data_IF_487143032061
#
_entry.id   IF_487143032061
#
_cell.length_a   1.000
_cell.length_b   1.000
_cell.length_c   1.000
_cell.angle_alpha   90.00
_cell.angle_beta   90.00
_cell.angle_gamma   90.00
#
_symmetry.space_group_name_H-M   'P 1'
#
loop_
_entity.id
_entity.type
_entity.pdbx_description
1 polymer ?
#
# COMPACT_ATOMS: atom_id res chain seq x y z
N UNK A 1 0.66 19.50 12.11
CA UNK A 1 0.21 18.09 13.40
C UNK A 1 -1.09 17.45 13.47
N UNK A 2 -1.24 16.51 13.74
CA UNK A 2 -2.44 15.69 13.85
C UNK A 2 -3.21 15.24 12.48
N UNK A 3 -2.29 15.20 11.50
CA UNK A 3 -3.77 14.85 10.13
C UNK A 3 -3.41 13.41 10.55
N UNK A 4 -4.68 12.54 10.36
CA UNK A 4 -4.71 11.14 10.24
C UNK A 4 -4.11 10.83 8.54
N UNK A 5 -3.17 9.58 9.02
CA UNK A 5 -3.19 8.92 7.55
C UNK A 5 -3.75 7.26 7.41
N UNK A 6 -4.30 7.15 6.66
CA UNK A 6 -4.50 5.52 6.48
C UNK A 6 -3.93 4.96 5.72
N UNK A 7 -3.23 3.64 5.80
CA UNK A 7 -2.84 3.12 4.78
C UNK A 7 -3.27 1.86 4.20
N UNK A 8 -3.72 1.51 3.30
CA UNK A 8 -4.61 0.79 2.27
C UNK A 8 -3.49 -0.38 2.08
N UNK A 9 -3.83 -1.55 2.86
CA UNK A 9 -2.77 -2.42 2.99
C UNK A 9 -1.42 -2.56 3.61
N UNK A 10 -1.30 -3.24 4.57
CA UNK A 10 -0.22 -3.03 5.67
C UNK A 10 0.82 -4.37 5.47
N UNK A 11 1.16 -4.26 4.22
CA UNK A 11 2.66 -5.04 3.89
C UNK A 11 3.74 -4.07 4.05
N UNK A 12 4.77 -4.98 3.44
CA UNK A 12 6.23 -3.98 3.58
C UNK A 12 6.42 -2.99 3.47
N UNK A 13 5.50 -1.93 2.04
CA UNK A 13 5.85 -0.49 1.72
C UNK A 13 4.78 0.23 2.84
N UNK A 14 3.75 -0.59 3.15
CA UNK A 14 2.90 0.28 3.98
C UNK A 14 3.13 0.42 5.41
N UNK A 15 3.81 -0.32 5.58
CA UNK A 15 4.66 -0.52 7.09
C UNK A 15 6.36 0.74 7.16
N UNK A 16 6.71 0.70 6.30
CA UNK A 16 7.67 1.77 5.61
C UNK A 16 7.15 3.08 5.93
N UNK A 17 5.97 2.96 5.27
CA UNK A 17 5.20 4.63 5.21
C UNK A 17 4.68 4.93 6.36
N UNK A 18 3.85 4.06 7.21
CA UNK A 18 3.18 4.33 8.44
C UNK A 18 4.44 4.60 9.34
N UNK A 19 5.81 3.88 9.39
CA UNK A 19 7.05 4.13 10.42
C UNK A 19 7.28 5.50 9.93
N UNK A 20 7.51 6.09 8.81
CA UNK A 20 8.25 7.68 8.40
C UNK A 20 6.53 8.40 9.10
N UNK A 21 5.47 8.44 8.15
CA UNK A 21 5.04 8.97 8.85
C UNK A 21 4.57 9.26 10.23
N UNK A 22 4.50 8.42 11.04
CA UNK A 22 4.50 8.35 12.20
C UNK A 22 6.00 9.29 13.25
N UNK A 23 6.78 8.81 12.15
CA UNK A 23 7.99 9.95 12.99
C UNK A 23 7.61 11.78 12.48
N UNK A 24 6.81 11.65 11.50
CA UNK A 24 6.78 13.49 11.52
C UNK A 24 5.43 13.97 12.29
N UNK A 25 4.98 12.72 12.93
CA UNK A 25 3.67 13.11 13.94
C UNK A 25 2.39 13.11 13.44
N UNK A 26 2.15 12.24 12.39
CA UNK A 26 0.99 11.99 11.80
C UNK A 26 0.01 10.73 12.92
N UNK A 27 -1.12 10.79 13.02
CA UNK A 27 -1.19 9.71 13.72
C UNK A 27 -2.20 8.68 12.16
N UNK A 28 -1.68 7.56 12.29
CA UNK A 28 -1.90 6.32 11.76
C UNK A 28 -2.60 5.06 11.88
N UNK A 29 -3.46 5.16 10.85
CA UNK A 29 -4.71 3.89 10.66
C UNK A 29 -4.41 2.76 9.74
N UNK A 30 -4.48 2.02 9.45
CA UNK A 30 -4.57 0.92 8.61
C UNK A 30 -5.29 -0.25 8.69
N UNK A 31 -6.00 -0.15 7.28
CA UNK A 31 -6.87 -1.65 6.78
C UNK A 31 -6.25 -2.65 5.79
N UNK A 32 -6.35 -3.74 6.44
CA UNK A 32 -5.75 -4.34 5.52
C UNK A 32 -5.95 -6.23 5.84
N UNK A 33 -6.44 -6.76 4.66
CA UNK A 33 -7.43 -8.44 5.00
C UNK A 33 -6.65 -9.16 5.00
N UNK A 34 -5.81 -9.21 5.27
CA UNK A 34 -4.26 -10.42 5.59
C UNK A 34 -3.54 -10.13 6.33
N UNK A 35 -3.28 -9.44 6.82
CA UNK A 35 -2.31 -8.97 8.34
C UNK A 35 -3.07 -8.69 9.87
N UNK A 36 -3.17 -9.73 10.68
CA UNK A 36 -3.34 -9.28 11.82
C UNK A 36 -3.34 -8.29 12.81
N UNK A 37 -4.65 -7.61 13.55
CA UNK A 37 -4.39 -6.22 13.80
C UNK A 37 -3.49 -6.24 15.03
N UNK A 38 -3.18 -7.42 15.76
CA UNK A 38 -2.44 -6.98 16.63
C UNK A 38 -0.66 -7.30 16.00
N UNK A 39 -0.74 -7.19 14.71
CA UNK A 39 0.85 -6.91 14.19
C UNK A 39 0.68 -5.03 13.97
N UNK A 40 -0.59 -4.84 13.75
CA UNK A 40 -0.66 -2.73 13.22
C UNK A 40 -0.41 -2.79 14.78
N UNK A 41 -1.34 -2.77 16.00
CA UNK A 41 -1.19 -2.77 17.17
C UNK A 41 0.40 -2.67 17.70
N UNK A 42 1.29 -3.85 17.65
CA UNK A 42 2.29 -4.38 18.18
C UNK A 42 3.16 -3.20 17.08
N UNK A 43 3.24 -2.46 16.20
CA UNK A 43 3.86 -1.49 15.34
C UNK A 43 3.51 0.19 16.04
N UNK A 44 2.25 0.28 17.03
CA UNK A 44 1.60 1.48 17.62
C UNK A 44 0.79 2.14 16.48
N UNK A 45 -0.04 1.48 15.25
CA UNK A 45 -0.96 1.37 14.07
C UNK A 45 -2.17 1.40 14.92
N UNK A 46 -2.87 2.11 14.39
CA UNK A 46 -4.23 2.11 14.98
C UNK A 46 -5.29 1.21 13.65
N UNK A 47 -5.60 -0.22 13.98
CA UNK A 47 -6.13 -0.81 12.81
C UNK A 47 -7.68 -0.60 12.87
N UNK A 48 -8.06 -0.86 11.90
CA UNK A 48 -9.49 -0.22 11.66
C UNK A 48 -10.17 -2.32 11.13
N UNK A 49 -11.50 -1.61 11.01
CA UNK A 49 -12.44 -2.75 10.48
C UNK A 49 -12.51 -3.07 9.47
N UNK A 50 -12.40 -2.02 8.34
CA UNK A 50 -12.86 -2.03 7.07
C UNK A 50 -12.08 -1.05 5.94
N UNK A 51 -12.20 -1.14 4.96
CA UNK A 51 -11.47 -0.38 3.93
C UNK A 51 -12.80 1.25 4.46
N UNK A 52 -13.63 0.98 4.83
CA UNK A 52 -14.82 2.04 4.54
C UNK A 52 -14.43 2.94 5.61
N UNK A 53 -14.20 2.43 6.57
CA UNK A 53 -14.01 3.19 8.33
C UNK A 53 -12.71 3.59 7.95
N UNK A 54 -11.53 2.99 7.20
CA UNK A 54 -10.03 3.77 6.82
C UNK A 54 -10.46 5.17 6.41
N UNK A 55 -11.27 4.78 4.72
CA UNK A 55 -11.55 6.25 4.21
C UNK A 55 -12.34 7.45 5.06
N UNK A 56 -13.58 7.08 5.82
CA UNK A 56 -13.95 7.61 6.55
C UNK A 56 -13.50 8.31 7.36
N UNK A 57 -12.42 8.04 7.91
CA UNK A 57 -11.54 8.16 9.53
C UNK A 57 -10.21 9.29 8.92
N UNK A 58 -9.69 9.09 7.78
CA UNK A 58 -8.60 9.46 7.79
C UNK A 58 -8.74 10.45 6.32
N UNK A 59 -7.95 11.61 6.67
CA UNK A 59 -7.56 12.66 6.03
C UNK A 59 -6.60 12.51 4.50
N UNK A 60 -5.92 11.23 4.89
CA UNK A 60 -4.98 11.30 3.51
C UNK A 60 -5.21 9.73 3.83
N UNK A 61 -5.19 8.82 2.67
CA UNK A 61 -5.08 7.64 2.16
C UNK A 61 -4.25 7.45 0.94
N UNK A 62 -3.37 6.74 1.69
CA UNK A 62 -1.97 6.17 1.00
C UNK A 62 -2.13 4.26 0.35
N UNK A 63 -2.41 4.54 -0.89
CA UNK A 63 -2.87 3.09 -1.17
C UNK A 63 -1.35 2.13 -1.69
N UNK A 64 -1.48 0.71 -1.17
CA UNK A 64 -0.63 0.22 -1.01
C UNK A 64 -0.89 -1.75 -1.55
N UNK A 65 -2.23 -1.90 -2.16
CA UNK A 65 -2.79 -2.97 -2.23
C UNK A 65 -2.15 -3.49 -3.91
N UNK A 66 -2.24 -4.39 -3.76
CA UNK A 66 -1.72 -5.14 -5.23
C UNK A 66 -2.68 -5.35 -5.84
N UNK A 67 -3.13 -5.29 -7.69
CA UNK A 67 -3.84 -5.59 -8.55
C UNK A 67 -3.73 -7.28 -8.21
N UNK A 68 -5.01 -7.29 -7.86
CA UNK A 68 -5.78 -8.88 -7.96
C UNK A 68 -7.41 -8.69 -8.86
N UNK A 69 -7.65 -9.88 -9.73
CA UNK A 69 -9.54 -9.64 -9.60
C UNK A 69 -10.01 -8.87 -8.71
N UNK A 70 -9.73 -9.38 -7.62
CA UNK A 70 -10.49 -8.42 -6.22
C UNK A 70 -10.53 -7.28 -6.02
N UNK A 71 -9.06 -6.28 -6.51
CA UNK A 71 -8.65 -5.04 -5.91
C UNK A 71 -9.18 -4.65 -7.19
N UNK A 72 -9.28 -4.82 -8.21
CA UNK A 72 -9.22 -4.07 -9.89
C UNK A 72 -10.57 -2.91 -9.54
N UNK A 73 -10.79 -1.89 -9.65
CA UNK A 73 -11.65 -0.77 -9.72
C UNK A 73 -12.21 -0.71 -8.39
N UNK A 74 -11.29 -1.34 -7.15
CA UNK A 74 -12.60 -1.25 -5.68
C UNK A 74 -11.98 -0.02 -5.50
N UNK A 75 -11.01 1.10 -5.92
CA UNK A 75 -11.21 2.64 -5.16
C UNK A 75 -11.98 2.91 -6.31
N UNK A 76 -13.36 3.18 -6.10
CA UNK A 76 -14.51 3.84 -6.79
C UNK A 76 -14.77 4.78 -5.84
N UNK A 77 -16.23 5.42 -6.67
CA UNK A 77 -16.95 6.82 -5.86
C UNK A 77 -16.98 6.90 -4.72
N UNK A 78 -17.91 5.59 -4.08
CA UNK A 78 -18.44 5.53 -2.89
C UNK A 78 -17.53 5.51 -1.75
N UNK A 79 -16.12 4.59 -2.04
CA UNK A 79 -15.29 4.42 -1.22
C UNK A 79 -14.42 5.76 -1.04
N UNK A 80 -14.18 6.37 -1.88
CA UNK A 80 -13.29 7.77 -2.09
C UNK A 80 -14.24 8.79 -1.23
N UNK A 81 -15.37 8.59 -1.86
CA UNK A 81 -16.36 9.89 -1.39
C UNK A 81 -16.69 9.87 0.79
N UNK A 82 -16.13 9.19 1.01
CA UNK A 82 -16.13 8.65 2.59
C UNK A 82 -15.42 9.80 3.26
N UNK A 83 -14.00 10.23 2.72
CA UNK A 83 -12.80 10.68 2.94
C UNK A 83 -13.64 12.02 3.59
N UNK A 84 -12.89 12.46 4.63
CA UNK A 84 -13.30 14.06 5.21
C UNK A 84 -13.18 15.12 4.27
N UNK A 85 -13.57 16.09 4.68
CA UNK A 85 -13.17 17.08 3.37
C UNK A 85 -11.79 17.70 3.52
N UNK A 86 -11.55 18.02 2.13
CA UNK A 86 -9.79 18.05 1.81
C UNK A 86 -9.01 17.01 2.11
N UNK A 87 -9.87 15.61 1.76
CA UNK A 87 -9.13 14.88 1.45
C UNK A 87 -7.84 14.51 0.68
N UNK A 88 -7.31 13.91 0.79
CA UNK A 88 -5.82 13.51 -0.11
C UNK A 88 -5.93 11.94 -0.52
N UNK A 89 -6.08 11.64 -1.91
CA UNK A 89 -5.72 9.83 -2.30
C UNK A 89 -4.03 10.04 -2.85
N UNK A 90 -3.76 8.95 -2.32
CA UNK A 90 -2.34 8.74 -2.99
C UNK A 90 -2.08 7.41 -3.16
N UNK A 91 -1.67 7.26 -4.37
CA UNK A 91 -1.41 5.90 -5.53
C UNK A 91 0.06 5.68 -5.87
N UNK A 92 0.82 5.02 -5.27
CA UNK A 92 2.00 4.77 -5.47
C UNK A 92 1.79 2.98 -5.71
N UNK A 93 0.91 2.53 -5.66
CA UNK A 93 0.80 1.16 -5.79
C UNK A 93 0.84 0.47 -7.51
N UNK A 94 -0.53 0.35 -7.57
CA UNK A 94 -1.01 0.31 -9.13
C UNK A 94 -2.43 1.58 -9.84
N UNK A 95 -2.06 1.26 -11.33
CA UNK A 95 -3.19 2.33 -11.53
C UNK A 95 -4.68 1.34 -11.62
N UNK A 96 -4.48 0.03 -11.90
CA UNK A 96 -5.73 -0.76 -12.43
C UNK A 96 -6.28 -0.84 -10.87
N UNK A 97 -6.08 -0.43 -9.45
CA UNK A 97 -7.30 -0.53 -8.18
C UNK A 97 -8.19 0.78 -8.61
N UNK A 98 -7.54 1.54 -8.88
CA UNK A 98 -8.63 2.95 -9.13
C UNK A 98 -9.47 2.55 -10.30
N UNK A 99 -11.43 2.95 -9.83
CA UNK A 99 -11.47 3.09 -11.23
C UNK A 99 -11.77 4.64 -11.26
N UNK A 100 -10.91 5.15 -12.25
CA UNK A 100 -10.49 6.02 -13.20
C UNK A 100 -11.78 7.18 -13.59
N UNK A 101 -12.59 6.63 -14.01
CA UNK A 101 -14.17 7.08 -14.62
C UNK A 101 -14.62 7.82 -13.01
N UNK A 102 -14.99 6.46 -11.60
CA UNK A 102 -15.49 7.30 -10.31
C UNK A 102 -14.70 8.24 -10.30
N UNK A 103 -13.28 8.12 -10.27
CA UNK A 103 -12.39 9.45 -9.61
C UNK A 103 -12.50 10.80 -10.35
N UNK A 104 -13.08 10.52 -11.34
CA UNK A 104 -13.06 11.90 -12.54
C UNK A 104 -14.30 12.17 -11.96
N UNK A 105 -15.70 11.51 -12.28
CA UNK A 105 -16.59 12.40 -11.37
C UNK A 105 -16.42 12.43 -9.79
N UNK A 106 -15.98 11.99 -9.59
CA UNK A 106 -16.01 12.33 -7.40
C UNK A 106 -15.29 14.05 -7.59
N UNK A 107 -14.01 13.84 -8.22
CA UNK A 107 -13.32 15.05 -8.08
C UNK A 107 -14.43 16.20 -8.82
N UNK A 108 -15.29 15.89 -9.68
CA UNK A 108 -16.05 17.22 -10.38
C UNK A 108 -16.89 17.70 -8.88
N UNK A 109 -17.68 16.55 -8.48
CA UNK A 109 -18.68 16.62 -7.49
C UNK A 109 -17.71 16.96 -6.13
N UNK A 110 -16.66 16.40 -5.58
CA UNK A 110 -15.98 17.48 -4.45
C UNK A 110 -14.79 18.03 -5.06
N UNK A 111 -15.01 19.43 -4.76
CA UNK A 111 -13.87 20.22 -5.04
C UNK A 111 -12.63 20.84 -3.75
N UNK A 112 -13.58 20.01 -3.24
CA UNK A 112 -12.28 19.72 -2.30
C UNK A 112 -11.07 18.55 -2.13
N UNK A 113 -11.19 17.64 -2.75
CA UNK A 113 -10.61 16.05 -2.90
C UNK A 113 -9.43 16.38 -3.87
N UNK A 114 -8.21 16.14 -3.07
CA UNK A 114 -7.00 15.94 -4.52
C UNK A 114 -6.49 14.34 -4.44
N UNK A 115 -5.78 14.14 -5.42
CA UNK A 115 -5.49 13.05 -6.24
C UNK A 115 -3.85 12.96 -6.52
N UNK A 116 -2.88 12.45 -5.86
CA UNK A 116 -1.51 12.35 -6.22
C UNK A 116 -1.44 10.98 -6.36
N UNK A 117 -0.40 10.54 -7.73
CA UNK A 117 -0.03 8.91 -7.83
C UNK A 117 1.65 9.42 -8.42
N UNK A 118 2.22 8.51 -8.48
CA UNK A 118 3.71 7.92 -9.08
C UNK A 118 3.57 7.03 -10.41
N UNK A 119 2.37 6.55 -10.87
CA UNK A 119 1.42 6.14 -11.79
C UNK A 119 0.86 7.07 -13.13
N UNK A 120 1.51 7.27 -14.01
CA UNK A 120 0.36 7.93 -15.17
C UNK A 120 -1.29 7.22 -15.10
N UNK A 121 -2.39 7.38 -14.72
CA UNK A 121 -3.55 7.09 -15.02
C UNK A 121 -3.52 7.19 -16.67
N UNK A 122 -4.69 6.70 -16.80
CA UNK A 122 -5.00 6.50 -18.37
C UNK A 122 -5.98 7.38 -19.13
N UNK A 123 -6.25 8.22 -17.93
CA UNK A 123 -7.27 9.44 -18.18
C UNK A 123 -6.19 10.64 -17.67
N UNK A 124 -4.89 10.65 -18.01
CA UNK A 124 -4.16 11.61 -17.43
C UNK A 124 -4.35 13.27 -18.21
N UNK A 125 -4.41 13.03 -19.30
CA UNK A 125 -4.83 14.67 -20.08
C UNK A 125 -5.95 15.34 -19.31
N UNK A 126 -6.99 13.65 -19.20
CA UNK A 126 -8.65 14.76 -18.61
C UNK A 126 -8.25 15.36 -16.90
N UNK A 127 -7.51 14.53 -16.02
CA UNK A 127 -7.38 14.30 -14.59
C UNK A 127 -6.48 16.05 -14.72
N UNK A 128 -5.35 16.52 -15.40
CA UNK A 128 -4.27 17.37 -16.20
C UNK A 128 -5.16 18.44 -15.91
N UNK A 129 -5.79 18.61 -16.78
CA UNK A 129 -7.03 19.76 -17.58
C UNK A 129 -8.25 20.15 -16.51
N UNK A 130 -9.27 19.16 -16.21
CA UNK A 130 -9.67 19.79 -15.42
C UNK A 130 -9.45 19.67 -13.75
N UNK A 131 -8.96 19.66 -13.35
CA UNK A 131 -8.09 19.98 -11.73
C UNK A 131 -6.77 19.85 -11.61
N UNK A 132 -6.73 21.20 -12.00
CA UNK A 132 -5.60 22.07 -12.06
C UNK A 132 -4.75 22.70 -10.17
N UNK A 133 -3.88 21.73 -9.83
CA UNK A 133 -3.77 22.17 -8.17
C UNK A 133 -4.37 21.15 -7.59
N UNK A 134 -5.16 20.17 -7.91
CA UNK A 134 -5.84 18.92 -7.06
C UNK A 134 -5.58 17.83 -7.79
N UNK A 135 -5.12 17.83 -8.89
CA UNK A 135 -4.31 16.56 -9.22
C UNK A 135 -2.86 16.69 -9.85
N UNK A 136 -2.07 15.70 -8.98
CA UNK A 136 -0.47 15.32 -9.37
C UNK A 136 -0.26 14.21 -10.09
N UNK A 137 0.53 14.25 -11.15
CA UNK A 137 1.43 12.40 -11.42
C UNK A 137 2.54 12.62 -11.85
N UNK A 138 3.18 11.72 -11.59
CA UNK A 138 5.41 12.22 -11.89
C UNK A 138 5.15 11.81 -13.39
N UNK A 139 6.03 12.34 -14.13
CA UNK A 139 6.65 12.12 -15.54
C UNK A 139 6.41 10.10 -15.81
N UNK A 140 7.07 9.81 -14.71
CA UNK A 140 7.25 7.95 -14.38
C UNK A 140 7.25 7.98 -13.35
N UNK A 141 6.96 6.54 -13.07
CA UNK A 141 6.81 5.84 -12.23
C UNK A 141 8.10 5.55 -11.00
N UNK A 142 8.62 6.31 -9.90
CA UNK A 142 9.90 6.76 -9.53
C UNK A 142 10.14 5.72 -8.06
N UNK A 143 8.56 5.00 -7.58
CA UNK A 143 8.97 3.81 -6.56
C UNK A 143 9.53 2.56 -6.88
N UNK A 144 10.31 2.39 -6.37
CA UNK A 144 10.92 0.84 -6.43
C UNK A 144 12.22 0.59 -7.73
N UNK A 145 12.79 2.19 -8.34
CA UNK A 145 13.19 2.08 -9.63
C UNK A 145 14.72 2.32 -9.67
N UNK A 146 15.19 2.74 -8.20
CA UNK A 146 16.50 3.04 -8.03
C UNK A 146 17.39 1.82 -7.96
N UNK A 147 18.71 2.26 -8.20
CA UNK A 147 19.83 1.35 -8.11
C UNK A 147 19.46 0.78 -6.87
N UNK A 148 19.41 1.31 -5.53
CA UNK A 148 19.77 0.67 -4.19
C UNK A 148 18.51 0.04 -4.27
N UNK A 149 17.11 0.29 -4.61
CA UNK A 149 16.07 -0.55 -4.04
C UNK A 149 16.19 -1.93 -5.50
N UNK A 150 16.95 -1.81 -6.29
CA UNK A 150 17.12 -3.51 -7.30
C UNK A 150 18.53 -3.92 -6.61
N UNK A 151 19.23 -3.35 -5.52
CA UNK A 151 20.68 -3.97 -5.00
C UNK A 151 19.74 -4.62 -3.63
N UNK A 152 19.10 -4.02 -2.80
CA UNK A 152 18.74 -4.50 -1.87
C UNK A 152 17.56 -5.62 -2.43
N UNK A 153 16.86 -5.02 -3.03
CA UNK A 153 16.05 -6.57 -3.67
C UNK A 153 16.53 -7.99 -4.10
N UNK A 154 17.86 -7.83 -4.48
CA UNK A 154 19.11 -9.02 -5.18
C UNK A 154 19.14 -9.54 -3.59
N UNK A 155 19.71 -8.29 -2.53
CA UNK A 155 20.31 -9.47 -1.35
C UNK A 155 19.13 -9.97 -0.64
N UNK A 156 18.04 -9.31 -0.81
CA UNK A 156 16.69 -10.00 -0.13
C UNK A 156 16.73 -11.51 -0.66
N UNK A 157 16.39 -11.82 -2.01
CA UNK A 157 16.19 -12.61 -2.75
C UNK A 157 17.08 -13.93 -2.21
N UNK A 158 18.55 -13.18 -2.76
CA UNK A 158 19.95 -14.15 -2.12
C UNK A 158 19.82 -14.36 -0.59
N UNK A 159 19.27 -13.95 0.47
CA UNK A 159 18.85 -14.62 1.99
C UNK A 159 18.06 -15.14 2.05
N UNK A 160 17.02 -15.39 1.00
CA UNK A 160 15.73 -16.02 1.34
C UNK A 160 16.50 -17.40 0.56
N UNK A 161 17.13 -17.58 -0.41
CA UNK A 161 17.73 -18.59 -1.09
C UNK A 161 18.38 -19.38 -0.17
N UNK A 162 19.58 -18.67 0.12
CA UNK A 162 20.56 -19.35 1.42
C UNK A 162 19.64 -19.62 3.14
N UNK A 163 18.79 -18.78 3.06
CA UNK A 163 17.77 -19.11 4.42
C UNK A 163 16.81 -20.97 4.06
N UNK A 164 16.72 -20.73 2.67
CA UNK A 164 15.76 -22.20 2.15
C UNK A 164 16.98 -23.69 2.10
N UNK A 165 18.20 -23.42 1.75
CA UNK A 165 18.86 -24.45 1.50
C UNK A 165 19.66 -24.69 2.74
N UNK A 166 20.01 -23.83 3.72
CA UNK A 166 20.13 -23.97 5.13
C UNK A 166 19.44 -25.07 5.79
N UNK A 167 18.17 -24.79 5.85
CA UNK A 167 16.98 -25.53 6.39
C UNK A 167 16.67 -26.37 6.16
N UNK A 168 16.70 -27.02 4.51
CA UNK A 168 16.49 -28.30 3.77
C UNK A 168 17.46 -28.96 4.04
N UNK A 169 19.11 -28.14 4.17
CA UNK A 169 19.72 -29.52 4.31
C UNK A 169 20.01 -30.26 6.39
N UNK A 170 19.39 -29.24 6.79
CA UNK A 170 19.10 -29.78 8.28
C UNK A 170 18.23 -30.56 8.18
N UNK A 171 16.77 -30.27 7.46
CA UNK A 171 15.92 -31.76 7.39
C UNK A 171 16.46 -32.83 6.58
N UNK A 172 17.61 -32.91 6.19
CA UNK A 172 17.90 -33.79 5.20
C UNK A 172 19.00 -34.78 6.29
N UNK A 173 19.66 -34.08 7.19
CA UNK A 173 20.34 -34.56 8.54
C UNK A 173 19.02 -35.00 9.44
N UNK A 174 18.30 -34.61 9.50
CA UNK A 174 17.05 -35.32 10.57
C UNK A 174 17.04 -36.61 10.28
N UNK A 175 16.27 -36.38 8.80
CA UNK A 175 16.35 -37.99 8.38
C UNK A 175 16.75 -38.90 8.08
N UNK A 176 18.71 -38.61 8.04
CA UNK A 176 19.87 -39.84 8.03
C UNK A 176 19.72 -40.30 9.40
N UNK A 177 19.33 -39.24 10.10
CA UNK A 177 19.47 -40.00 11.93
C UNK A 177 18.62 -40.86 12.18
N UNK A 178 17.23 -40.88 11.62
CA UNK A 178 16.13 -41.31 12.08
C UNK A 178 15.96 -43.19 11.32
N UNK A 179 16.90 -43.31 10.32
CA UNK A 179 16.56 -44.60 9.45
C UNK A 179 18.10 -45.27 9.81
N UNK A 180 18.64 -44.82 10.71
CA UNK A 180 20.20 -46.01 11.29
C UNK A 180 19.50 -46.48 12.41
N UNK A 181 18.32 -46.33 13.03
CA UNK A 181 17.94 -46.85 13.83
C UNK A 181 17.07 -48.47 14.61
N UNK A 182 16.69 -48.38 12.91
CA UNK A 182 16.11 -49.66 12.42
C UNK A 182 16.68 -50.49 11.67
N UNK A 183 18.15 -51.23 11.82
CA UNK A 183 18.84 -52.48 11.27
C UNK A 183 19.45 -53.29 12.59
#
# INVERSE_FOLDING_TARGET
>A
MGKKLGIHAYGNVGRNVARIAKGIGMDIYAYDTYCPKEVMEADGIKPVDSAEELYATCNVVSLHIPATAETKNSINYDLVNRMPKNGLLVNTARKEVINEADLLRLMNDRPDLKYVTDIMPAHHEEFADHFPGRYFSTPKKMGAQTAEANINAGIAAARQIVGFLKDAVSYTHLRAHETRHDL
#
